data_IF_224435776945
#
_entry.id   IF_224435776945
#
_cell.length_a   1.000
_cell.length_b   1.000
_cell.length_c   1.000
_cell.angle_alpha   90.00
_cell.angle_beta   90.00
_cell.angle_gamma   90.00
#
_symmetry.space_group_name_H-M   'P 1'
#
loop_
_entity.id
_entity.type
_entity.pdbx_description
1 polymer ?
#
# COMPACT_ATOMS: atom_id res chain seq x y z
N UNK A 1 -13.20 10.74 -2.61
CA UNK A 1 -13.09 9.39 -1.71
C UNK A 1 -11.88 10.12 -0.57
N UNK A 2 -12.20 9.90 0.97
CA UNK A 2 -11.52 10.06 2.02
C UNK A 2 -10.25 9.88 2.04
N UNK A 3 -8.85 10.17 2.55
CA UNK A 3 -7.68 9.94 3.40
C UNK A 3 -7.96 9.55 4.37
N UNK A 4 -9.09 8.84 4.83
CA UNK A 4 -9.24 8.60 6.15
C UNK A 4 -8.50 7.16 6.54
N UNK A 5 -7.44 7.00 7.74
CA UNK A 5 -7.48 5.69 7.79
C UNK A 5 -7.96 4.70 8.72
N UNK A 6 -7.88 3.46 8.99
CA UNK A 6 -8.47 2.57 9.86
C UNK A 6 -8.10 3.57 11.31
N UNK A 7 -7.17 3.50 11.76
CA UNK A 7 -6.96 4.31 12.90
C UNK A 7 -7.81 5.58 13.52
N UNK A 8 -7.66 6.44 12.35
CA UNK A 8 -8.58 8.30 12.26
C UNK A 8 -9.92 7.35 12.66
N UNK A 9 -11.35 6.14 12.07
CA UNK A 9 -12.23 5.71 12.48
C UNK A 9 -12.37 5.52 13.68
N UNK A 10 -11.09 4.61 14.44
CA UNK A 10 -10.58 4.45 15.60
C UNK A 10 -10.79 5.87 16.58
N UNK A 11 -9.98 6.73 16.71
CA UNK A 11 -10.25 7.74 17.09
C UNK A 11 -11.75 8.70 17.06
N UNK A 12 -12.07 8.69 15.78
CA UNK A 12 -13.57 9.19 15.95
C UNK A 12 -14.27 8.49 16.67
N UNK A 13 -14.39 6.80 16.60
CA UNK A 13 -15.07 6.23 17.90
C UNK A 13 -14.76 6.44 19.15
N UNK A 14 -13.78 6.78 19.26
CA UNK A 14 -13.56 7.09 20.86
C UNK A 14 -14.01 8.64 21.63
N UNK A 15 -13.76 9.29 20.51
CA UNK A 15 -14.22 10.58 20.50
C UNK A 15 -15.73 10.50 21.12
N UNK A 16 -16.32 9.53 20.54
CA UNK A 16 -18.02 9.75 20.02
C UNK A 16 -18.13 9.30 21.30
N UNK A 17 -17.67 7.88 22.16
CA UNK A 17 -17.79 7.25 23.55
C UNK A 17 -17.70 8.24 24.79
N UNK A 18 -16.87 9.62 24.05
CA UNK A 18 -16.29 10.40 25.61
C UNK A 18 -17.75 11.45 25.45
N UNK A 19 -18.67 11.36 24.94
CA UNK A 19 -19.79 12.23 24.49
C UNK A 19 -20.86 11.40 24.81
N UNK A 20 -21.81 12.33 25.07
CA UNK A 20 -23.37 11.54 25.33
C UNK A 20 -24.18 10.74 23.93
N UNK A 21 -23.05 10.62 22.95
CA UNK A 21 -23.77 9.77 21.76
C UNK A 21 -24.32 8.71 21.97
N UNK A 22 -25.82 8.13 21.66
CA UNK A 22 -26.08 7.19 21.74
C UNK A 22 -25.75 5.69 20.71
N UNK A 23 -25.44 5.10 21.21
CA UNK A 23 -24.46 3.98 20.70
C UNK A 23 -25.64 2.60 19.91
N UNK A 24 -26.19 2.89 18.88
CA UNK A 24 -28.06 2.42 18.68
C UNK A 24 -26.99 1.69 17.34
N UNK A 25 -27.49 1.01 16.78
CA UNK A 25 -27.42 -0.01 15.19
C UNK A 25 -27.18 0.87 14.56
N UNK A 26 -27.53 2.05 14.31
CA UNK A 26 -27.32 3.09 13.30
C UNK A 26 -25.94 3.88 13.49
N UNK A 27 -25.44 3.77 14.44
CA UNK A 27 -24.20 4.40 14.90
C UNK A 27 -23.34 3.78 14.82
N UNK A 28 -23.40 2.45 14.93
CA UNK A 28 -22.75 0.79 14.80
C UNK A 28 -22.34 0.98 13.40
N UNK A 29 -23.30 0.60 12.58
CA UNK A 29 -23.30 0.71 11.07
C UNK A 29 -22.52 2.06 10.47
N UNK A 30 -22.57 3.20 11.34
CA UNK A 30 -22.02 4.03 10.26
C UNK A 30 -20.17 3.81 10.56
N UNK A 31 -20.14 3.71 11.74
CA UNK A 31 -18.63 3.69 12.01
C UNK A 31 -17.99 2.26 11.46
N UNK A 32 -18.99 1.63 11.50
CA UNK A 32 -18.51 -0.02 10.44
C UNK A 32 -18.49 0.41 9.07
N UNK A 33 -19.37 1.45 8.28
CA UNK A 33 -18.66 1.35 6.78
C UNK A 33 -17.81 2.10 6.86
N UNK A 34 -17.43 3.17 7.98
CA UNK A 34 -16.47 4.15 7.48
C UNK A 34 -14.90 3.42 7.99
N UNK A 35 -15.04 2.59 8.50
CA UNK A 35 -13.70 1.30 9.22
C UNK A 35 -13.38 0.85 7.66
N UNK A 36 -14.42 0.19 7.07
CA UNK A 36 -14.32 -0.61 5.84
C UNK A 36 -14.09 0.13 4.34
N UNK A 37 -14.16 1.46 4.53
CA UNK A 37 -14.01 2.20 3.31
C UNK A 37 -12.29 3.14 3.50
N UNK A 38 -11.89 3.38 4.62
CA UNK A 38 -10.58 3.63 5.04
C UNK A 38 -9.71 2.80 4.58
N UNK A 39 -8.88 3.54 4.51
CA UNK A 39 -7.10 3.07 4.19
C UNK A 39 -6.36 2.41 5.26
N UNK A 40 -5.65 1.31 5.50
CA UNK A 40 -4.62 0.64 6.00
C UNK A 40 -3.60 1.92 6.67
N UNK A 41 -3.67 1.93 7.68
CA UNK A 41 -2.71 3.03 8.38
C UNK A 41 -1.32 3.25 7.83
N UNK A 42 -0.47 1.85 7.58
CA UNK A 42 0.48 2.32 7.03
C UNK A 42 0.87 1.80 5.78
N UNK A 43 0.28 2.74 5.01
CA UNK A 43 0.17 2.72 2.98
C UNK A 43 2.23 2.40 2.82
N UNK A 44 2.24 1.11 2.04
CA UNK A 44 3.03 0.83 1.62
C UNK A 44 3.88 2.44 0.35
N UNK A 45 4.95 2.95 0.64
CA UNK A 45 5.10 4.46 -0.26
C UNK A 45 5.88 3.55 -1.33
N UNK A 46 5.82 3.80 -2.77
CA UNK A 46 6.35 3.25 -3.78
C UNK A 46 6.57 4.00 -5.27
N UNK A 47 7.65 4.16 -5.92
CA UNK A 47 7.62 4.82 -6.98
C UNK A 47 6.43 4.30 -7.95
N UNK A 48 6.21 5.30 -8.56
CA UNK A 48 5.57 5.21 -9.94
C UNK A 48 5.56 3.88 -10.79
N UNK A 49 6.70 3.62 -11.10
CA UNK A 49 7.23 2.31 -12.01
C UNK A 49 7.16 1.49 -11.28
N UNK A 50 7.19 0.80 -10.17
CA UNK A 50 7.11 0.01 -9.12
C UNK A 50 5.42 -0.54 -8.94
N UNK A 51 4.58 1.23 -8.93
CA UNK A 51 3.12 0.38 -8.83
C UNK A 51 2.29 0.10 -10.05
N UNK A 52 3.14 0.64 -11.41
CA UNK A 52 2.45 0.45 -12.66
C UNK A 52 3.08 -1.04 -13.07
N UNK A 53 3.99 -1.81 -12.82
CA UNK A 53 4.45 -3.16 -12.54
C UNK A 53 3.67 -3.80 -11.83
N UNK A 54 3.27 -3.55 -10.94
CA UNK A 54 2.28 -4.42 -10.11
C UNK A 54 0.83 -4.42 -10.58
N UNK A 55 0.47 -2.95 -11.25
CA UNK A 55 -0.34 -2.92 -12.26
C UNK A 55 -0.63 -3.77 -13.30
N UNK A 56 0.67 -4.20 -14.04
CA UNK A 56 0.81 -4.61 -15.47
C UNK A 56 0.52 -6.59 -14.60
N UNK A 57 1.38 -7.04 -13.57
CA UNK A 57 1.34 -8.07 -13.17
C UNK A 57 0.24 -8.01 -12.81
N UNK A 58 -0.62 -7.90 -12.30
CA UNK A 58 -1.92 -8.31 -11.50
C UNK A 58 -3.21 -8.80 -12.92
N UNK A 59 -3.22 -7.31 -13.63
CA UNK A 59 -3.34 -7.79 -15.33
C UNK A 59 -3.48 -9.32 -15.84
N UNK A 60 -1.95 -9.54 -16.18
CA UNK A 60 -1.41 -10.38 -16.14
C UNK A 60 -1.60 -11.72 -15.83
N UNK A 61 -2.30 -11.97 -14.54
CA UNK A 61 -2.58 -12.92 -13.78
C UNK A 61 -1.32 -13.13 -12.92
N UNK A 62 -0.13 -12.49 -13.32
CA UNK A 62 1.67 -13.01 -12.46
C UNK A 62 1.08 -13.18 -10.93
N UNK A 63 1.54 -14.42 -10.43
CA UNK A 63 1.76 -14.24 -8.73
C UNK A 63 2.53 -13.72 -8.40
N UNK A 64 2.50 -13.12 -7.13
CA UNK A 64 3.35 -12.30 -5.83
C UNK A 64 4.95 -12.84 -6.29
N UNK A 65 5.02 -14.30 -5.98
CA UNK A 65 6.62 -14.93 -6.72
C UNK A 65 7.48 -14.47 -7.82
N UNK A 66 6.37 -14.42 -8.95
CA UNK A 66 6.99 -13.80 -10.24
C UNK A 66 7.23 -12.62 -10.17
N UNK A 67 5.90 -11.59 -9.76
CA UNK A 67 6.05 -10.56 -9.61
C UNK A 67 7.44 -9.85 -8.66
N UNK A 68 7.97 -10.73 -8.30
CA UNK A 68 9.51 -10.34 -7.11
C UNK A 68 10.25 -10.84 -7.74
N UNK A 69 10.10 -11.72 -9.07
CA UNK A 69 11.55 -12.05 -9.30
C UNK A 69 12.37 -11.47 -10.00
N UNK A 70 14.22 -11.31 -10.16
CA UNK A 70 14.39 -10.71 -10.49
C UNK A 70 14.50 -10.37 -12.22
N UNK A 71 14.45 -11.98 -12.72
CA UNK A 71 14.65 -11.82 -14.12
C UNK A 71 13.34 -10.95 -15.06
N UNK A 72 12.30 -10.90 -14.42
CA UNK A 72 10.66 -10.35 -14.76
C UNK A 72 10.49 -9.09 -14.60
N UNK A 73 10.89 -8.68 -13.60
CA UNK A 73 11.12 -7.11 -13.22
C UNK A 73 11.78 -5.82 -14.94
N UNK A 74 10.98 -5.10 -15.05
CA UNK A 74 11.59 -3.75 -15.70
C UNK A 74 12.65 -3.64 -15.16
N UNK A 75 13.27 -3.39 -16.04
CA UNK A 75 15.16 -2.40 -15.27
C UNK A 75 14.91 -0.96 -14.44
N UNK A 76 13.71 0.00 -14.16
CA UNK A 76 13.53 0.63 -13.50
C UNK A 76 13.28 -0.01 -11.94
N UNK A 77 12.47 -1.10 -11.98
CA UNK A 77 11.86 -1.82 -10.51
C UNK A 77 13.03 -2.51 -10.24
N UNK A 78 13.77 -3.33 -11.15
CA UNK A 78 15.21 -4.12 -10.89
C UNK A 78 16.06 -2.39 -9.83
N UNK A 79 16.55 -2.00 -10.52
CA UNK A 79 17.35 -0.67 -10.03
C UNK A 79 17.19 -0.20 -8.73
N UNK A 80 15.24 0.43 -8.33
CA UNK A 80 15.04 0.62 -7.22
C UNK A 80 15.35 -0.56 -6.35
N UNK A 81 15.25 -1.74 -6.17
CA UNK A 81 15.28 -2.40 -5.29
C UNK A 81 16.99 -2.73 -4.72
N UNK A 82 17.93 -2.93 -5.97
CA UNK A 82 18.92 -3.51 -6.07
C UNK A 82 19.84 -2.05 -5.64
N UNK A 83 19.70 -0.98 -5.65
CA UNK A 83 20.60 -0.17 -5.44
C UNK A 83 20.29 0.81 -4.46
N UNK A 84 21.13 1.48 -3.48
CA UNK A 84 21.33 2.53 -2.57
C UNK A 84 21.26 3.75 -3.36
N UNK A 85 20.36 4.87 -3.18
CA UNK A 85 20.19 6.08 -3.84
C UNK A 85 21.04 6.22 -5.13
N UNK A 86 20.72 5.09 -5.76
CA UNK A 86 21.28 6.02 -7.34
C UNK A 86 22.57 5.46 -7.91
N UNK A 87 23.11 5.26 -6.95
CA UNK A 87 25.03 4.69 -6.79
C UNK A 87 25.00 3.12 -6.76
N UNK A 88 25.44 2.10 -7.56
CA UNK A 88 26.49 1.20 -7.38
C UNK A 88 26.87 0.92 -6.03
N UNK A 89 26.33 0.69 -4.58
CA UNK A 89 26.84 0.36 -3.64
C UNK A 89 28.06 -0.13 -4.01
N UNK A 90 29.24 -0.17 -3.53
CA UNK A 90 30.12 -1.31 -3.70
C UNK A 90 29.98 -2.26 -2.73
N UNK A 91 28.95 -2.54 -2.10
CA UNK A 91 28.53 -3.75 -1.58
C UNK A 91 26.93 -4.16 -1.89
N UNK A 92 26.30 -5.22 -2.27
CA UNK A 92 25.05 -5.15 -1.98
C UNK A 92 24.38 -5.06 -1.25
N UNK A 93 23.59 -3.85 -0.95
CA UNK A 93 22.61 -3.62 0.57
C UNK A 93 21.36 -4.43 0.19
N UNK A 94 21.80 -5.62 1.00
CA UNK A 94 20.97 -7.14 1.14
C UNK A 94 19.53 -6.16 2.14
N UNK A 95 19.77 -5.24 2.94
CA UNK A 95 18.94 -4.89 3.57
C UNK A 95 17.72 -3.96 3.78
N UNK A 96 18.69 -3.23 2.39
CA UNK A 96 17.57 -2.10 2.00
C UNK A 96 16.98 -3.12 0.42
N UNK A 97 17.36 -3.96 -0.24
CA UNK A 97 16.89 -4.86 -1.26
C UNK A 97 15.40 -5.45 -0.60
N UNK A 98 15.72 -6.22 0.49
CA UNK A 98 14.57 -6.77 1.55
C UNK A 98 13.48 -5.59 1.49
N UNK A 99 13.87 -4.71 2.09
CA UNK A 99 12.68 -3.94 2.63
C UNK A 99 12.29 -3.32 1.69
N UNK A 100 12.47 -3.04 0.35
CA UNK A 100 11.55 -2.66 -0.70
C UNK A 100 11.01 -3.61 -1.25
N UNK A 101 11.47 -5.14 -0.84
CA UNK A 101 10.65 -6.22 -1.47
C UNK A 101 9.43 -6.53 -0.50
N UNK A 102 10.00 -5.95 0.31
CA UNK A 102 8.77 -6.30 1.41
C UNK A 102 7.82 -5.15 1.20
N UNK A 103 7.76 -3.60 0.89
CA UNK A 103 7.33 -2.75 0.41
C UNK A 103 6.35 -3.05 -0.60
N UNK A 104 6.65 -3.55 -2.13
CA UNK A 104 6.34 -4.11 -3.24
C UNK A 104 5.50 -5.14 -2.69
N UNK A 105 5.62 -5.90 -2.35
CA UNK A 105 4.71 -7.17 -1.82
C UNK A 105 3.41 -6.88 -0.90
N UNK A 106 3.80 -5.79 0.16
CA UNK A 106 2.33 -4.98 0.40
C UNK A 106 1.59 -4.32 0.20
N UNK A 107 2.32 -3.98 -0.95
CA UNK A 107 1.27 -2.97 -2.23
C UNK A 107 0.66 -4.10 -3.01
N UNK A 108 0.71 -5.14 -3.26
CA UNK A 108 0.63 -5.87 -3.95
C UNK A 108 -0.22 -6.69 -3.51
N UNK A 109 -0.30 -6.88 -2.26
CA UNK A 109 -1.20 -7.32 -1.36
C UNK A 109 -2.48 -6.74 -1.00
N UNK A 110 -2.08 -5.62 -0.44
CA UNK A 110 -3.02 -4.80 0.03
C UNK A 110 -3.79 -4.25 -1.54
N UNK A 111 -3.48 -3.98 -2.05
CA UNK A 111 -4.17 -3.63 -3.75
C UNK A 111 -3.92 -2.10 -3.58
N UNK A 112 -3.31 -1.48 -2.78
CA UNK A 112 -3.38 -0.02 -2.19
C UNK A 112 -1.30 0.59 -1.84
N UNK A 113 -1.38 1.42 -2.28
CA UNK A 113 0.02 2.35 -2.10
C UNK A 113 -0.44 3.68 -2.33
N UNK A 114 1.05 4.16 -1.61
CA UNK A 114 0.91 6.01 -1.68
C UNK A 114 2.52 6.25 -3.02
N UNK A 115 2.18 6.78 -3.76
CA UNK A 115 2.73 7.08 -4.68
C UNK A 115 4.06 8.45 -4.46
N UNK A 116 5.14 7.80 -4.53
CA UNK A 116 6.60 8.52 -4.14
C UNK A 116 6.52 9.83 -4.41
N UNK A 117 6.77 9.83 -5.72
CA UNK A 117 7.02 10.91 -6.32
C UNK A 117 5.70 11.68 -6.37
N UNK A 118 4.45 11.94 -5.84
CA UNK A 118 2.96 12.63 -5.77
C UNK A 118 2.56 12.73 -4.42
N UNK A 119 2.52 11.53 -3.49
CA UNK A 119 1.60 11.12 -2.74
C UNK A 119 0.53 10.91 -3.26
N UNK A 120 0.39 10.25 -4.77
CA UNK A 120 -1.31 9.79 -4.86
C UNK A 120 -1.61 8.58 -3.95
N UNK A 121 -2.65 8.20 -3.83
CA UNK A 121 -3.19 7.33 -3.40
C UNK A 121 -3.50 6.21 -4.15
N UNK A 122 -2.81 5.42 -4.74
CA UNK A 122 -3.50 4.45 -5.56
C UNK A 122 -4.23 2.86 -5.37
N UNK A 123 -5.59 2.53 -6.04
CA UNK A 123 -6.39 1.72 -5.34
C UNK A 123 -6.58 0.43 -6.73
N UNK A 124 -6.17 -0.58 -6.98
CA UNK A 124 -6.92 -1.23 -7.71
C UNK A 124 -7.66 -1.80 -7.13
N UNK A 125 -8.70 -1.75 -8.13
CA UNK A 125 -10.26 -2.19 -7.76
C UNK A 125 -10.24 -3.89 -7.91
N UNK A 126 -10.91 -4.55 -7.14
CA UNK A 126 -11.06 -5.86 -7.07
C UNK A 126 -11.47 -6.21 -8.38
N UNK A 127 -11.27 -6.77 -9.31
CA UNK A 127 -12.10 -7.73 -10.17
C UNK A 127 -13.14 -8.07 -9.81
N UNK A 128 -14.59 -7.86 -9.77
CA UNK A 128 -15.83 -8.49 -9.73
C UNK A 128 -16.15 -9.71 -10.41
#
# INVERSE_FOLDING_TARGET
MSNETKRDVVEAILLAKDTDTIWDSSNVRYYLNRYDAALPDNLPVIPKAVGKWIKECKHRNVTLADTLCMEMRPENVRNWMAFKDGDIANDFDRAGYLRKQDLMARAWVLGVWRVEETGEIVKLEAEK
#
